data_IF_579466742986
#
_entry.id   IF_579466742986
#
_cell.length_a   1.000
_cell.length_b   1.000
_cell.length_c   1.000
_cell.angle_alpha   90.00
_cell.angle_beta   90.00
_cell.angle_gamma   90.00
#
_symmetry.space_group_name_H-M   'P 1'
#
loop_
_entity.id
_entity.type
_entity.pdbx_description
1 polymer ?
#
# COMPACT_ATOMS: atom_id res chain seq x y z
N UNK A 1 12.12 -10.75 15.26
CA UNK A 1 11.82 -10.26 14.42
C UNK A 1 12.11 -10.81 13.53
N UNK A 2 12.13 -10.78 11.61
CA UNK A 2 12.73 -11.97 11.54
C UNK A 2 13.81 -10.61 10.09
N UNK A 3 15.07 -11.22 10.12
CA UNK A 3 16.34 -10.44 9.66
C UNK A 3 16.50 -11.24 8.13
N UNK A 4 16.87 -10.26 7.33
CA UNK A 4 17.33 -10.77 6.48
C UNK A 4 18.94 -10.70 6.27
N UNK A 5 19.16 -10.83 4.82
CA UNK A 5 20.85 -10.78 4.46
C UNK A 5 20.90 -9.57 3.36
N UNK A 6 21.81 -7.96 3.58
CA UNK A 6 22.07 -7.23 2.30
C UNK A 6 23.38 -7.84 1.74
N UNK A 7 23.16 -7.96 0.30
CA UNK A 7 24.19 -8.43 -0.48
C UNK A 7 23.84 -7.56 -2.08
N UNK A 8 24.91 -7.38 -2.66
CA UNK A 8 25.32 -7.44 -3.82
C UNK A 8 24.52 -8.19 -5.22
N UNK A 9 23.69 -8.13 -5.87
CA UNK A 9 23.72 -8.55 -7.25
C UNK A 9 23.85 -7.77 -8.02
N UNK A 10 25.01 -8.26 -8.96
CA UNK A 10 25.13 -7.29 -10.08
C UNK A 10 25.78 -6.30 -9.99
N UNK A 11 25.11 -5.03 -9.92
CA UNK A 11 25.55 -3.90 -9.67
C UNK A 11 24.74 -2.91 -8.97
N UNK A 12 23.70 -3.83 -8.48
CA UNK A 12 22.73 -3.13 -7.27
C UNK A 12 22.48 -3.95 -5.76
N UNK A 13 22.40 -3.39 -5.10
CA UNK A 13 21.81 -3.79 -3.79
C UNK A 13 20.41 -4.95 -3.51
N UNK A 14 20.51 -5.56 -3.14
CA UNK A 14 19.40 -6.61 -2.73
C UNK A 14 18.99 -6.82 -1.02
N UNK A 15 17.98 -7.34 -1.25
CA UNK A 15 17.64 -7.58 0.38
C UNK A 15 16.92 -8.96 -0.52
N UNK A 16 17.65 -10.13 0.85
CA UNK A 16 16.68 -11.40 1.30
C UNK A 16 15.92 -11.57 2.12
N UNK A 17 14.77 -11.78 1.32
CA UNK A 17 13.44 -11.99 2.15
C UNK A 17 13.45 -13.41 2.61
N UNK A 18 13.17 -13.32 4.34
CA UNK A 18 12.96 -14.70 4.96
C UNK A 18 11.62 -15.34 4.22
N UNK A 19 11.44 -16.73 4.33
CA UNK A 19 10.20 -17.31 3.58
C UNK A 19 8.61 -16.56 4.46
N UNK A 20 8.92 -16.21 6.03
CA UNK A 20 7.79 -15.82 6.72
C UNK A 20 7.23 -14.31 6.76
N UNK A 21 7.98 -13.79 5.74
CA UNK A 21 8.07 -12.12 5.53
C UNK A 21 8.29 -12.14 3.65
N UNK A 22 7.93 -13.55 2.76
CA UNK A 22 7.57 -13.30 1.71
C UNK A 22 6.50 -12.87 0.96
N UNK A 23 6.71 -11.87 -0.11
CA UNK A 23 5.76 -11.39 -0.87
C UNK A 23 4.84 -12.04 -2.17
N UNK A 24 3.79 -12.19 -1.68
CA UNK A 24 3.16 -12.98 -2.53
C UNK A 24 3.72 -13.20 -3.71
N UNK A 25 3.25 -14.46 -4.71
CA UNK A 25 4.12 -15.64 -5.94
C UNK A 25 3.93 -14.02 -7.20
N UNK A 26 2.82 -13.76 -7.21
CA UNK A 26 1.81 -12.42 -8.45
C UNK A 26 2.99 -11.09 -8.32
N UNK A 27 3.35 -10.94 -6.64
CA UNK A 27 3.84 -9.41 -7.06
C UNK A 27 5.20 -9.51 -7.44
N UNK A 28 5.44 -8.66 -8.16
CA UNK A 28 6.72 -9.06 -9.33
C UNK A 28 7.23 -7.82 -9.13
N UNK A 29 6.65 -6.26 -8.53
CA UNK A 29 7.01 -5.46 -8.78
C UNK A 29 6.81 -4.11 -7.37
N UNK A 30 7.14 -3.57 -7.14
CA UNK A 30 7.76 -2.74 -5.94
C UNK A 30 7.40 -1.57 -6.06
N UNK A 31 6.91 -0.92 -4.94
CA UNK A 31 7.45 0.75 -4.43
C UNK A 31 8.12 0.43 -3.52
N UNK A 32 9.65 1.64 -3.34
CA UNK A 32 9.84 2.00 -2.19
C UNK A 32 10.15 2.97 -1.73
N UNK A 33 9.39 3.41 -1.13
CA UNK A 33 9.77 4.61 -0.40
C UNK A 33 10.87 4.30 1.15
N UNK A 34 11.96 5.85 1.08
CA UNK A 34 12.76 6.22 1.99
C UNK A 34 12.35 6.88 2.97
N UNK A 35 12.13 6.41 4.29
CA UNK A 35 12.18 7.39 5.39
C UNK A 35 13.62 7.38 6.12
N UNK A 36 14.23 8.34 6.15
CA UNK A 36 15.85 8.43 6.97
C UNK A 36 16.14 7.04 5.99
N UNK A 37 16.61 6.57 7.27
CA UNK A 37 16.97 5.31 7.14
C UNK A 37 16.27 3.56 6.91
N UNK A 38 15.65 4.17 6.68
CA UNK A 38 14.62 3.17 6.58
C UNK A 38 14.13 2.80 5.23
N UNK A 39 13.55 1.76 4.80
CA UNK A 39 12.76 1.75 3.46
C UNK A 39 11.86 0.82 3.79
N UNK A 40 10.59 1.64 3.14
CA UNK A 40 8.99 0.77 2.81
C UNK A 40 8.88 -0.19 1.91
N UNK A 41 8.43 -0.99 1.88
CA UNK A 41 8.47 -1.61 0.58
C UNK A 41 6.72 -2.20 0.61
N UNK A 42 6.13 -1.91 -0.46
CA UNK A 42 4.89 -2.27 -0.93
C UNK A 42 4.55 -2.72 -2.36
N UNK A 43 3.77 -3.70 -2.50
CA UNK A 43 3.58 -4.05 -4.13
C UNK A 43 3.59 -2.55 -5.15
N UNK A 44 3.37 -2.40 -6.15
CA UNK A 44 3.58 -1.13 -7.11
C UNK A 44 1.96 -1.11 -7.86
N UNK A 45 1.80 0.15 -7.02
CA UNK A 45 0.76 0.64 -7.37
C UNK A 45 -0.45 0.81 -6.16
N UNK A 46 -0.08 0.06 -5.05
CA UNK A 46 -0.64 -0.31 -4.03
C UNK A 46 -0.60 1.05 -3.11
N UNK A 47 0.81 1.67 -2.94
CA UNK A 47 0.97 3.04 -1.78
C UNK A 47 0.56 3.97 -1.64
N UNK A 48 -0.47 4.85 -0.94
CA UNK A 48 -1.17 5.92 -0.97
C UNK A 48 -0.91 7.19 -1.71
N UNK A 49 0.52 7.26 -1.98
CA UNK A 49 1.13 8.04 -2.80
C UNK A 49 0.72 8.01 -4.63
N UNK A 50 0.78 6.51 -4.81
CA UNK A 50 0.65 6.12 -5.96
C UNK A 50 -0.64 5.65 -6.62
N UNK A 51 -1.73 5.66 -5.08
CA UNK A 51 -3.14 5.83 -5.71
C UNK A 51 -3.78 7.20 -5.77
N UNK A 52 -3.31 8.40 -5.02
CA UNK A 52 -3.21 10.11 -4.95
C UNK A 52 -3.34 10.61 -6.49
N UNK A 53 -1.38 10.07 -6.51
CA UNK A 53 -1.16 10.32 -8.01
C UNK A 53 -1.64 9.92 -8.94
N UNK A 54 -3.08 8.96 -9.14
CA UNK A 54 -3.40 8.03 -10.11
C UNK A 54 -4.73 8.91 -10.81
N UNK A 55 -5.76 8.06 -11.41
CA UNK A 55 -7.16 8.87 -12.03
C UNK A 55 -7.97 9.31 -11.39
N UNK A 56 -8.27 10.26 -11.48
CA UNK A 56 -8.76 10.58 -10.61
C UNK A 56 -10.80 10.18 -10.70
N UNK A 57 -11.43 10.30 -9.98
CA UNK A 57 -13.10 10.06 -9.97
C UNK A 57 -13.74 11.52 -10.87
N UNK A 58 -14.38 10.73 -11.73
CA UNK A 58 -15.21 11.61 -12.48
C UNK A 58 -15.95 12.91 -11.81
N UNK A 59 -16.05 14.25 -12.73
CA UNK A 59 -16.55 15.50 -11.90
C UNK A 59 -17.98 15.30 -11.06
N UNK A 60 -18.89 14.00 -11.73
CA UNK A 60 -19.97 13.61 -10.88
C UNK A 60 -20.33 12.90 -10.14
N UNK A 61 -18.97 11.82 -9.65
CA UNK A 61 -18.62 11.06 -8.85
C UNK A 61 -19.27 11.11 -7.43
N UNK A 62 -20.13 10.46 -7.05
CA UNK A 62 -20.48 11.21 -5.17
C UNK A 62 -21.11 12.46 -5.39
N UNK A 63 -21.61 13.33 -6.34
CA UNK A 63 -22.07 14.64 -5.89
C UNK A 63 -22.83 14.94 -5.07
N UNK A 64 -24.24 14.02 -4.76
CA UNK A 64 -25.04 13.66 -3.59
C UNK A 64 -24.73 12.31 -2.92
N UNK A 65 -24.57 12.48 -1.54
CA UNK A 65 -24.70 11.17 -1.13
C UNK A 65 -25.96 11.07 -0.51
N UNK A 66 -26.79 9.99 -0.69
CA UNK A 66 -28.39 9.97 -0.67
C UNK A 66 -27.95 8.85 1.29
N UNK A 67 -27.53 9.66 2.00
CA UNK A 67 -27.91 9.79 3.51
C UNK A 67 -28.98 9.86 3.90
N UNK A 68 -30.22 8.61 4.18
CA UNK A 68 -31.13 8.78 5.27
C UNK A 68 -31.20 9.54 6.83
N UNK A 69 -32.12 10.40 6.80
CA UNK A 69 -32.46 10.44 8.38
C UNK A 69 -31.59 9.69 9.47
N UNK A 70 -31.66 9.75 10.74
CA UNK A 70 -31.24 8.74 11.85
C UNK A 70 -32.10 7.78 11.77
N UNK A 71 -32.49 6.91 12.74
CA UNK A 71 -33.65 5.82 12.39
C UNK A 71 -33.84 6.25 14.20
N UNK A 72 -34.91 6.58 14.48
CA UNK A 72 -35.81 6.81 15.94
C UNK A 72 -35.47 5.13 16.28
N UNK A 73 -35.02 5.31 17.58
CA UNK A 73 -35.01 4.04 18.34
C UNK A 73 -35.93 3.92 19.47
N UNK A 74 -36.22 2.94 20.18
CA UNK A 74 -37.58 3.13 21.20
C UNK A 74 -36.29 3.84 22.64
N UNK A 75 -36.58 4.01 23.19
CA UNK A 75 -35.91 4.78 25.04
C UNK A 75 -36.19 3.17 25.50
N UNK A 76 -35.04 2.68 26.11
CA UNK A 76 -34.83 1.66 27.24
C UNK A 76 -36.30 1.10 28.29
#
# INVERSE_FOLDING_TARGET
MERGAVFQSNRSQAVRLPKAVALPDDVKRVDIVAVGRTRIITPAGEAWDSWFDGEAATADFMNERGQPASQEREAF
#
